data_IF_514343775180
#
_entry.id   IF_514343775180
#
_cell.length_a   1.000
_cell.length_b   1.000
_cell.length_c   1.000
_cell.angle_alpha   90.00
_cell.angle_beta   90.00
_cell.angle_gamma   90.00
#
_symmetry.space_group_name_H-M   'P 1'
#
loop_
_entity.id
_entity.type
_entity.pdbx_description
1 polymer ?
#
# COMPACT_ATOMS: atom_id res chain seq x y z
N UNK A 1 -5.75 17.85 64.41
CA UNK A 1 -4.91 17.31 63.28
C UNK A 1 -5.56 18.18 62.04
N UNK A 2 -4.63 18.71 61.19
CA UNK A 2 -5.36 18.78 59.86
C UNK A 2 -4.40 18.13 58.77
N UNK A 3 -5.54 17.62 58.17
CA UNK A 3 -4.71 16.69 56.76
C UNK A 3 -4.26 18.00 55.69
N UNK A 4 -3.41 17.54 55.51
CA UNK A 4 -2.73 18.18 54.78
C UNK A 4 -3.05 17.69 53.00
N UNK A 5 -3.43 18.79 51.85
CA UNK A 5 -3.59 18.00 50.49
C UNK A 5 -2.56 17.55 49.57
N UNK A 6 -2.90 16.46 49.29
CA UNK A 6 -1.62 15.64 48.66
C UNK A 6 -1.75 16.42 47.04
N UNK A 7 -0.81 16.94 46.83
CA UNK A 7 -0.30 17.75 45.80
C UNK A 7 0.34 16.29 44.77
N UNK A 8 -0.72 16.19 43.47
CA UNK A 8 -0.44 15.75 42.50
C UNK A 8 0.66 16.52 41.97
N UNK A 9 1.30 15.58 41.37
CA UNK A 9 2.72 15.83 41.01
C UNK A 9 2.77 15.77 39.03
N UNK A 10 2.39 16.53 38.60
CA UNK A 10 2.33 16.48 36.83
C UNK A 10 3.03 15.18 36.54
N UNK A 11 1.91 14.39 35.66
CA UNK A 11 2.89 13.51 35.06
C UNK A 11 3.13 13.97 33.62
N UNK A 12 4.55 14.04 33.85
CA UNK A 12 5.89 14.12 32.53
C UNK A 12 5.99 12.92 31.71
N UNK A 13 4.46 13.40 30.79
CA UNK A 13 3.82 12.42 29.51
C UNK A 13 5.34 12.94 28.75
N UNK A 14 6.55 11.65 28.66
CA UNK A 14 7.45 11.92 27.36
C UNK A 14 7.00 11.85 25.84
N UNK A 15 7.40 13.24 25.51
CA UNK A 15 7.30 13.65 24.46
C UNK A 15 8.06 12.74 23.34
N UNK A 16 7.26 12.44 22.90
CA UNK A 16 7.82 11.00 21.44
C UNK A 16 8.01 11.82 20.21
N UNK A 17 9.54 11.93 19.85
CA UNK A 17 10.06 12.28 18.78
C UNK A 17 8.61 12.31 17.65
N UNK A 18 8.11 12.93 16.66
CA UNK A 18 7.34 12.54 15.38
C UNK A 18 8.40 12.47 14.75
N UNK A 19 8.60 11.06 14.03
CA UNK A 19 9.62 10.84 12.94
C UNK A 19 8.79 11.86 11.52
N UNK A 20 9.35 12.63 10.64
CA UNK A 20 8.79 13.08 9.38
C UNK A 20 9.90 12.10 8.20
N UNK A 21 8.90 11.73 7.28
CA UNK A 21 9.63 11.16 6.38
C UNK A 21 9.72 12.22 5.31
N UNK A 22 10.66 12.82 4.80
CA UNK A 22 10.95 14.15 4.23
C UNK A 22 11.21 13.51 2.44
N UNK A 23 10.53 14.91 1.65
CA UNK A 23 10.70 14.49 0.16
C UNK A 23 12.20 13.66 -0.37
N UNK A 24 13.16 14.13 0.16
CA UNK A 24 14.16 13.98 -0.01
C UNK A 24 15.00 12.45 0.28
N UNK A 25 14.22 12.01 1.50
CA UNK A 25 14.07 10.33 1.54
C UNK A 25 13.21 9.47 0.51
N UNK A 26 12.08 10.21 0.42
CA UNK A 26 11.20 9.64 -0.53
C UNK A 26 12.05 9.04 -1.90
N UNK A 27 12.70 10.62 -2.49
CA UNK A 27 13.55 10.18 -3.75
C UNK A 27 14.52 9.53 -3.71
N UNK A 28 15.50 9.84 -2.84
CA UNK A 28 16.37 8.28 -2.29
C UNK A 28 15.95 6.75 -2.55
N UNK A 29 14.80 6.80 -2.26
CA UNK A 29 14.05 5.15 -2.38
C UNK A 29 13.42 4.80 -3.55
N UNK A 30 13.01 5.72 -4.33
CA UNK A 30 12.30 5.72 -5.55
C UNK A 30 13.22 5.69 -6.80
N UNK A 31 14.46 6.20 -6.27
CA UNK A 31 15.74 6.28 -7.10
C UNK A 31 16.26 4.81 -7.19
N UNK A 32 16.10 4.08 -6.20
CA UNK A 32 16.84 3.04 -5.76
C UNK A 32 16.16 1.84 -6.13
N UNK A 33 14.60 2.34 -5.94
CA UNK A 33 13.58 0.96 -6.61
C UNK A 33 13.58 1.04 -8.20
N UNK A 34 13.49 2.32 -8.74
CA UNK A 34 13.71 2.04 -9.78
C UNK A 34 15.33 1.95 -10.89
N UNK A 35 16.14 1.70 -9.80
CA UNK A 35 17.65 1.17 -10.22
C UNK A 35 17.47 -0.26 -10.26
N UNK A 36 16.80 -1.32 -8.96
CA UNK A 36 16.63 -2.43 -9.35
C UNK A 36 15.92 -3.07 -10.41
N UNK A 37 14.44 -1.56 -11.01
CA UNK A 37 13.89 -2.22 -11.84
C UNK A 37 14.53 -2.29 -13.22
N UNK A 38 15.11 -1.66 -13.30
CA UNK A 38 16.86 -1.80 -14.67
C UNK A 38 17.61 -3.10 -14.90
N UNK A 39 17.79 -3.51 -13.54
CA UNK A 39 18.50 -4.65 -13.49
C UNK A 39 17.98 -5.73 -13.65
N UNK A 40 16.14 -5.75 -13.67
CA UNK A 40 15.68 -7.55 -13.62
C UNK A 40 15.15 -7.22 -14.87
N UNK A 41 14.96 -5.99 -15.18
CA UNK A 41 14.60 -5.48 -16.99
C UNK A 41 15.61 -6.19 -18.11
N UNK A 42 16.57 -6.43 -17.87
CA UNK A 42 17.58 -6.89 -18.59
C UNK A 42 17.71 -8.15 -18.84
N UNK A 43 16.28 -9.12 -18.42
CA UNK A 43 16.13 -10.71 -18.68
C UNK A 43 15.17 -10.94 -19.64
N UNK A 44 14.14 -10.08 -20.01
CA UNK A 44 13.29 -10.31 -21.21
C UNK A 44 13.31 -9.42 -22.68
N UNK A 45 14.29 -10.25 -23.50
CA UNK A 45 14.02 -9.42 -24.90
C UNK A 45 12.18 -9.28 -25.38
N UNK A 46 12.51 -7.74 -25.99
CA UNK A 46 10.89 -7.66 -26.65
C UNK A 46 10.67 -8.03 -27.99
N UNK A 47 9.59 -8.86 -28.38
CA UNK A 47 9.69 -9.04 -29.58
C UNK A 47 7.86 -7.92 -29.92
N UNK A 48 8.16 -6.77 -30.50
CA UNK A 48 8.06 -5.89 -31.38
C UNK A 48 6.15 -6.04 -31.09
N UNK A 49 5.69 -4.28 -31.79
CA UNK A 49 5.61 -3.62 -31.29
C UNK A 49 3.67 -2.90 -31.38
N UNK A 50 3.88 -1.58 -30.55
CA UNK A 50 2.21 -1.14 -30.88
C UNK A 50 2.32 0.13 -30.12
N UNK A 51 2.48 1.20 -30.83
CA UNK A 51 2.37 2.52 -30.07
C UNK A 51 1.40 3.11 -29.16
N UNK A 52 1.86 3.51 -28.30
CA UNK A 52 1.50 5.45 -27.70
C UNK A 52 2.43 5.75 -26.59
N UNK A 53 3.33 6.70 -27.02
CA UNK A 53 3.95 7.93 -26.13
C UNK A 53 3.12 8.65 -25.87
N UNK A 54 2.96 9.18 -24.65
CA UNK A 54 3.10 10.42 -24.18
C UNK A 54 3.22 10.66 -22.62
N UNK A 55 3.96 11.48 -21.71
CA UNK A 55 5.61 12.03 -22.13
C UNK A 55 6.11 11.72 -20.85
N UNK A 56 7.63 11.85 -21.15
CA UNK A 56 8.03 12.27 -20.74
C UNK A 56 8.95 13.66 -20.86
N UNK A 57 8.45 14.11 -19.81
CA UNK A 57 9.46 16.17 -19.24
C UNK A 57 9.62 16.12 -18.00
N UNK A 58 10.78 15.91 -17.04
CA UNK A 58 11.54 16.46 -16.22
C UNK A 58 13.31 16.85 -16.84
N UNK A 59 13.55 17.59 -17.06
CA UNK A 59 14.99 17.56 -16.95
C UNK A 59 15.72 17.23 -16.25
N UNK A 60 17.18 15.93 -16.80
CA UNK A 60 18.50 15.84 -15.88
C UNK A 60 18.93 16.79 -15.90
N UNK A 61 19.42 17.70 -14.72
CA UNK A 61 20.93 18.11 -14.18
C UNK A 61 21.61 17.47 -14.39
N UNK A 62 22.87 17.66 -15.04
CA UNK A 62 23.98 16.97 -15.04
C UNK A 62 24.80 16.65 -14.01
N UNK A 63 24.63 15.90 -13.15
CA UNK A 63 25.99 15.25 -12.21
C UNK A 63 27.13 14.37 -13.15
N UNK A 64 28.15 15.38 -13.10
CA UNK A 64 29.54 15.36 -13.65
C UNK A 64 30.09 13.93 -12.87
N UNK A 65 30.32 13.04 -13.55
CA UNK A 65 31.15 12.15 -12.92
C UNK A 65 32.60 12.44 -12.09
N UNK A 66 32.36 11.69 -10.63
CA UNK A 66 33.81 10.76 -10.31
C UNK A 66 33.64 10.29 -9.47
N UNK A 67 33.82 9.11 -10.09
CA UNK A 67 33.69 7.57 -9.57
C UNK A 67 34.66 7.44 -8.89
N UNK A 68 34.93 7.53 -7.55
CA UNK A 68 36.36 6.68 -6.69
C UNK A 68 35.51 4.87 -6.38
N UNK A 69 36.69 4.89 -6.86
CA UNK A 69 36.31 3.13 -6.48
C UNK A 69 35.83 2.66 -5.32
N UNK A 70 35.29 1.68 -5.19
CA UNK A 70 35.01 0.97 -3.75
C UNK A 70 35.50 -0.60 -4.29
N UNK A 71 36.13 -1.21 -3.76
CA UNK A 71 36.66 -2.60 -3.96
C UNK A 71 35.89 -3.63 -3.88
N UNK A 72 35.25 -4.53 -4.60
CA UNK A 72 34.43 -5.16 -3.59
C UNK A 72 34.88 -6.70 -3.67
N UNK A 73 35.36 -7.36 -2.22
CA UNK A 73 35.34 -8.52 -1.81
C UNK A 73 35.05 -9.57 -2.20
N UNK A 74 35.63 -10.19 -3.23
CA UNK A 74 35.08 -11.58 -3.83
C UNK A 74 35.64 -12.77 -3.05
N UNK A 75 34.47 -13.26 -2.49
CA UNK A 75 34.63 -14.02 -1.26
C UNK A 75 33.97 -15.31 -2.75
N UNK A 76 35.09 -15.88 -3.53
CA UNK A 76 35.17 -17.43 -4.28
C UNK A 76 34.92 -18.62 -3.69
N UNK A 77 34.41 -18.95 -3.09
CA UNK A 77 33.99 -20.95 -2.62
C UNK A 77 34.14 -21.91 -3.97
N UNK A 78 35.02 -22.41 -4.15
CA UNK A 78 34.92 -23.47 -5.21
C UNK A 78 35.44 -24.20 -4.27
N UNK A 79 34.06 -25.63 -4.48
CA UNK A 79 34.60 -27.06 -4.49
C UNK A 79 33.63 -27.59 -4.87
N UNK A 80 33.82 -28.43 -5.66
CA UNK A 80 32.82 -29.42 -6.41
C UNK A 80 33.08 -30.92 -5.77
N UNK A 81 31.68 -32.03 -5.97
CA UNK A 81 31.18 -32.95 -5.46
C UNK A 81 30.16 -33.29 -4.64
N UNK A 82 29.17 -34.31 -4.98
CA UNK A 82 28.87 -35.00 -5.65
C UNK A 82 27.37 -35.63 -5.21
N UNK A 83 26.79 -35.73 -6.22
CA UNK A 83 25.51 -37.06 -6.96
C UNK A 83 24.45 -36.80 -5.31
N UNK A 84 23.21 -37.07 -6.04
CA UNK A 84 22.43 -37.75 -5.95
C UNK A 84 20.66 -37.40 -6.83
N UNK A 85 20.34 -38.34 -7.08
CA UNK A 85 19.53 -38.12 -8.51
C UNK A 85 17.98 -37.15 -8.26
N UNK A 86 17.32 -36.68 -8.82
CA UNK A 86 16.00 -36.33 -8.69
C UNK A 86 15.63 -35.76 -10.30
N UNK A 87 14.97 -36.28 -10.90
CA UNK A 87 14.72 -35.98 -12.68
C UNK A 87 14.27 -34.34 -13.06
N UNK A 88 14.75 -33.57 -12.84
CA UNK A 88 14.28 -32.30 -13.49
C UNK A 88 14.87 -32.22 -15.13
N UNK A 89 14.63 -32.24 -16.32
CA UNK A 89 15.06 -32.10 -17.17
C UNK A 89 15.33 -30.84 -17.34
N UNK A 90 16.63 -30.07 -17.24
CA UNK A 90 16.73 -28.33 -17.59
C UNK A 90 17.01 -28.96 -18.95
N UNK A 91 16.19 -28.47 -19.79
CA UNK A 91 16.27 -28.03 -21.58
C UNK A 91 17.79 -27.35 -21.98
N UNK A 92 18.53 -27.77 -22.05
CA UNK A 92 19.66 -26.91 -22.83
C UNK A 92 19.20 -26.42 -23.86
N UNK A 93 20.01 -24.83 -24.17
CA UNK A 93 19.22 -23.97 -25.08
C UNK A 93 19.99 -24.06 -26.59
N UNK A 94 20.69 -25.63 -26.84
CA UNK A 94 20.95 -25.57 -28.23
C UNK A 94 20.92 -26.32 -28.83
N UNK A 95 19.34 -27.51 -28.51
CA UNK A 95 19.00 -28.62 -29.27
C UNK A 95 17.53 -28.16 -30.12
N UNK A 96 17.60 -27.50 -30.82
CA UNK A 96 16.00 -26.54 -31.18
C UNK A 96 16.15 -27.54 -32.89
N UNK A 97 16.42 -29.15 -32.89
CA UNK A 97 16.69 -29.64 -33.77
C UNK A 97 15.74 -31.06 -34.10
N UNK A 98 14.27 -30.91 -33.79
CA UNK A 98 13.88 -31.60 -34.95
C UNK A 98 11.90 -32.47 -34.34
N UNK A 99 11.07 -31.91 -35.14
CA UNK A 99 9.94 -31.47 -35.60
C UNK A 99 8.77 -32.66 -34.78
N UNK A 100 8.00 -31.96 -34.48
CA UNK A 100 6.59 -32.32 -34.56
C UNK A 100 5.87 -33.20 -33.11
N UNK A 101 5.12 -32.72 -32.12
CA UNK A 101 4.46 -33.35 -31.12
C UNK A 101 3.59 -32.36 -30.47
N UNK A 102 2.31 -31.92 -30.63
CA UNK A 102 1.22 -31.51 -29.58
C UNK A 102 1.46 -30.62 -28.81
N UNK A 103 1.33 -29.55 -29.09
CA UNK A 103 1.50 -28.06 -28.40
C UNK A 103 0.18 -27.97 -26.79
N UNK A 104 0.95 -29.30 -25.54
CA UNK A 104 0.55 -28.75 -24.61
C UNK A 104 0.53 -28.03 -24.28
N UNK A 105 -0.59 -26.70 -24.21
CA UNK A 105 -0.65 -25.29 -23.53
C UNK A 105 -0.22 -25.41 -22.23
N UNK A 106 1.09 -24.97 -22.35
CA UNK A 106 1.90 -25.11 -20.87
C UNK A 106 1.22 -23.83 -19.92
N UNK A 107 0.46 -24.75 -18.49
CA UNK A 107 -0.18 -23.74 -17.65
C UNK A 107 0.53 -22.83 -17.64
N UNK A 108 0.85 -21.47 -17.65
CA UNK A 108 2.22 -20.72 -17.25
C UNK A 108 1.09 -20.41 -15.66
N UNK A 109 1.90 -21.05 -14.56
CA UNK A 109 1.39 -20.82 -13.30
C UNK A 109 0.78 -19.38 -13.32
N UNK A 110 -0.79 -19.09 -12.83
CA UNK A 110 -1.04 -17.56 -12.75
C UNK A 110 0.16 -17.15 -11.58
N UNK A 111 -0.25 -15.67 -11.81
CA UNK A 111 0.75 -14.71 -10.65
C UNK A 111 0.14 -14.95 -9.38
N UNK A 112 0.65 -14.66 -7.97
CA UNK A 112 0.29 -14.60 -7.09
C UNK A 112 -0.84 -13.53 -6.69
N UNK A 113 -0.55 -12.27 -7.33
CA UNK A 113 -1.35 -11.09 -7.14
C UNK A 113 -2.28 -11.32 -8.18
N UNK A 114 -2.56 -11.98 -9.76
CA UNK A 114 -3.95 -12.53 -9.94
C UNK A 114 -4.46 -13.41 -9.34
N UNK A 115 -3.83 -14.37 -8.41
CA UNK A 115 -4.58 -15.78 -7.94
C UNK A 115 -5.56 -14.93 -6.45
N UNK A 116 -5.48 -13.93 -6.03
CA UNK A 116 -5.92 -14.02 -4.81
C UNK A 116 -5.79 -11.92 -4.26
N UNK A 117 -5.53 -10.87 -5.90
CA UNK A 117 -6.16 -9.88 -5.53
C UNK A 117 -6.72 -9.69 -6.91
N UNK A 118 -7.09 -9.96 -8.06
CA UNK A 118 -8.35 -10.44 -8.87
C UNK A 118 -9.44 -9.27 -9.06
N UNK A 119 -10.18 -9.19 -8.01
CA UNK A 119 -11.32 -8.31 -7.55
C UNK A 119 -11.24 -7.58 -6.63
N UNK A 120 -10.02 -7.79 -5.74
CA UNK A 120 -9.64 -6.51 -4.25
C UNK A 120 -8.79 -5.88 -4.60
N UNK A 121 -7.91 -6.00 -5.52
CA UNK A 121 -6.94 -4.89 -5.53
C UNK A 121 -6.14 -5.47 -4.91
N UNK A 122 -4.56 -4.62 -4.72
CA UNK A 122 -3.48 -4.95 -3.84
C UNK A 122 -3.43 -4.04 -3.20
N UNK A 123 -3.81 -4.43 -1.84
CA UNK A 123 -3.72 -3.69 -0.51
C UNK A 123 -2.55 -3.25 -0.18
N UNK A 124 -1.91 -1.92 0.23
CA UNK A 124 -1.13 -1.41 0.76
C UNK A 124 -0.21 -2.41 1.84
N UNK A 125 -0.94 -2.83 2.58
CA UNK A 125 -0.22 -4.03 3.91
C UNK A 125 0.52 -4.77 2.83
N UNK A 126 -0.29 -5.72 1.42
CA UNK A 126 0.50 -6.59 0.61
C UNK A 126 1.45 -6.11 0.40
N UNK A 127 2.17 -4.93 0.11
CA UNK A 127 3.32 -4.56 0.01
C UNK A 127 4.66 -4.36 1.20
N UNK A 128 4.02 -3.89 2.24
CA UNK A 128 4.62 -3.65 3.23
C UNK A 128 4.53 -4.96 4.24
N UNK A 129 3.88 -5.83 3.76
CA UNK A 129 4.30 -7.03 4.45
C UNK A 129 5.14 -8.10 3.58
N UNK A 130 5.70 -7.54 2.34
CA UNK A 130 7.18 -8.30 1.45
C UNK A 130 8.47 -7.83 2.08
N UNK A 131 8.29 -6.48 2.89
CA UNK A 131 9.36 -5.98 3.07
C UNK A 131 10.66 -6.97 4.15
N UNK A 132 9.96 -7.40 5.01
CA UNK A 132 11.29 -8.12 5.75
C UNK A 132 11.06 -9.67 4.82
N UNK A 133 10.01 -9.83 4.71
CA UNK A 133 10.06 -11.48 3.82
C UNK A 133 9.06 -11.87 3.06
N UNK A 134 9.60 -11.92 1.65
CA UNK A 134 8.55 -12.25 0.30
C UNK A 134 8.29 -13.30 1.13
N UNK A 135 9.03 -14.20 1.43
CA UNK A 135 8.41 -15.54 1.57
C UNK A 135 7.77 -16.03 2.78
N UNK A 136 7.40 -15.17 3.58
CA UNK A 136 6.24 -15.01 4.63
C UNK A 136 5.08 -14.54 4.22
N UNK A 137 4.98 -13.85 2.69
CA UNK A 137 4.02 -13.02 2.44
C UNK A 137 3.26 -14.14 1.64
N UNK A 138 4.12 -14.88 0.61
CA UNK A 138 3.44 -15.75 -0.11
C UNK A 138 2.92 -17.26 0.85
N UNK A 139 3.67 -17.45 2.26
CA UNK A 139 2.99 -18.33 3.10
C UNK A 139 1.62 -18.18 3.79
N UNK A 140 1.48 -16.68 3.62
CA UNK A 140 0.41 -16.11 4.34
C UNK A 140 -0.81 -16.06 3.12
N UNK A 141 -0.85 -16.06 1.93
CA UNK A 141 -1.59 -16.10 0.70
C UNK A 141 -2.13 -17.87 1.14
N UNK A 142 -0.81 -18.77 0.82
CA UNK A 142 -1.21 -19.90 0.32
C UNK A 142 -1.77 -20.70 1.75
N UNK A 143 -1.19 -20.48 3.08
CA UNK A 143 -1.55 -21.60 4.19
C UNK A 143 -2.74 -20.18 5.30
N UNK A 144 -2.60 -18.99 4.51
CA UNK A 144 -3.81 -18.23 5.46
C UNK A 144 -2.59 -17.09 6.75
N UNK A 145 -3.06 -16.25 7.28
CA UNK A 145 -2.66 -15.28 8.14
C UNK A 145 -2.51 -16.06 9.24
N UNK A 146 -1.60 -15.74 10.39
CA UNK A 146 -1.35 -15.71 11.66
C UNK A 146 -2.53 -15.29 12.23
N UNK A 147 -2.81 -15.83 13.38
CA UNK A 147 -4.02 -15.70 14.22
C UNK A 147 -3.46 -13.90 14.82
N UNK A 148 -4.53 -13.18 15.53
CA UNK A 148 -3.94 -12.03 15.59
C UNK A 148 -3.33 -12.04 17.11
N UNK A 149 -1.97 -11.31 17.58
CA UNK A 149 -1.77 -11.69 18.65
C UNK A 149 -2.59 -10.53 19.57
N UNK A 150 -2.20 -10.52 21.15
CA UNK A 150 -3.04 -9.65 22.12
C UNK A 150 -2.78 -8.42 22.15
N UNK A 151 -1.22 -7.83 21.38
CA UNK A 151 -1.00 -6.99 21.04
C UNK A 151 -1.36 -6.38 19.89
N UNK A 152 -1.35 -7.03 18.80
CA UNK A 152 -2.56 -6.44 17.91
C UNK A 152 -3.79 -6.18 17.86
N UNK A 153 -4.48 -6.82 18.78
CA UNK A 153 -5.96 -6.72 19.25
C UNK A 153 -5.98 -5.19 19.66
N UNK A 154 -5.01 -5.43 21.02
CA UNK A 154 -4.91 -3.82 21.71
C UNK A 154 -4.44 -2.73 20.79
N UNK A 155 -3.71 -3.13 19.62
CA UNK A 155 -3.56 -2.05 18.47
C UNK A 155 -4.64 -1.49 18.26
N UNK A 156 -5.59 -2.52 17.45
CA UNK A 156 -6.73 -2.16 16.66
C UNK A 156 -7.44 -1.74 17.54
N UNK A 157 -8.14 -2.03 18.94
CA UNK A 157 -9.26 -1.37 19.92
C UNK A 157 -8.04 0.33 19.98
N UNK A 158 -6.98 0.90 20.21
CA UNK A 158 -6.80 2.08 19.91
C UNK A 158 -7.30 2.75 18.76
N UNK A 159 -6.69 2.30 17.82
CA UNK A 159 -7.19 3.37 16.40
C UNK A 159 -8.61 3.09 16.08
N UNK A 160 -9.53 2.11 16.53
CA UNK A 160 -10.88 2.44 16.70
C UNK A 160 -11.38 3.52 17.95
N UNK A 161 -10.88 3.39 18.96
CA UNK A 161 -11.24 4.53 19.64
C UNK A 161 -10.41 5.55 19.36
N UNK A 162 -9.42 5.81 18.74
CA UNK A 162 -9.04 7.09 17.98
C UNK A 162 -9.82 7.71 16.46
N UNK A 163 -10.77 6.57 16.39
CA UNK A 163 -11.62 7.12 15.18
C UNK A 163 -12.61 7.58 15.48
N UNK A 164 -12.95 7.30 16.99
CA UNK A 164 -14.49 7.29 17.30
C UNK A 164 -14.31 8.98 18.15
N UNK A 165 -13.20 9.17 18.42
CA UNK A 165 -13.43 10.64 18.94
C UNK A 165 -12.99 11.31 17.73
N UNK A 166 -12.87 11.53 16.42
CA UNK A 166 -13.21 12.52 15.52
C UNK A 166 -14.68 11.91 14.06
N UNK A 167 -15.15 10.48 14.18
CA UNK A 167 -16.49 10.10 13.15
C UNK A 167 -16.93 9.64 13.72
N UNK A 168 -18.11 9.51 14.44
CA UNK A 168 -19.58 8.80 14.64
C UNK A 168 -19.83 7.53 13.52
N UNK A 169 -19.57 6.21 13.78
CA UNK A 169 -19.76 4.86 13.41
C UNK A 169 -21.05 5.30 13.04
N UNK A 170 -21.93 4.92 11.60
CA UNK A 170 -22.97 4.71 11.61
C UNK A 170 -23.22 2.86 10.57
N UNK A 171 -23.80 2.47 11.90
CA UNK A 171 -23.85 1.21 11.23
C UNK A 171 -24.95 0.90 10.21
N UNK A 172 -24.82 0.42 9.19
CA UNK A 172 -25.54 0.47 7.97
C UNK A 172 -25.71 -1.62 7.57
N UNK A 173 -26.61 -1.74 7.34
CA UNK A 173 -26.96 -2.68 6.81
C UNK A 173 -26.66 -3.24 5.20
N UNK A 174 -25.50 -3.90 4.91
CA UNK A 174 -25.13 -4.00 3.58
C UNK A 174 -25.95 -5.15 2.85
N UNK A 175 -26.17 -5.19 1.60
CA UNK A 175 -26.75 -6.57 1.27
C UNK A 175 -25.90 -7.15 -0.21
N UNK A 176 -25.65 -5.94 -0.74
CA UNK A 176 -24.90 -6.66 -2.15
C UNK A 176 -23.55 -5.93 -2.19
N UNK A 177 -22.61 -6.40 -3.40
CA UNK A 177 -21.18 -5.93 -3.08
C UNK A 177 -21.06 -4.22 -3.65
N UNK A 178 -21.98 -3.92 -4.37
CA UNK A 178 -22.11 -2.57 -4.80
C UNK A 178 -22.72 -1.60 -3.39
N UNK A 179 -23.41 -1.86 -2.59
CA UNK A 179 -23.15 -1.66 -0.85
C UNK A 179 -22.13 -1.04 -0.43
N UNK A 180 -20.80 -2.09 -0.60
CA UNK A 180 -19.67 -2.14 0.23
C UNK A 180 -19.22 -1.79 -0.26
N UNK A 181 -18.81 -1.13 -1.98
CA UNK A 181 -18.16 -0.02 -2.54
C UNK A 181 -18.68 1.03 -2.38
N UNK A 182 -20.11 1.44 -2.68
CA UNK A 182 -20.66 3.06 -2.14
C UNK A 182 -20.22 3.00 -0.57
N UNK A 183 -20.52 2.41 0.40
CA UNK A 183 -19.98 2.73 1.61
C UNK A 183 -18.92 3.37 1.83
N UNK A 184 -17.65 2.39 0.63
CA UNK A 184 -16.16 2.82 0.72
C UNK A 184 -15.72 3.95 0.21
N UNK A 185 -16.79 4.24 -0.82
CA UNK A 185 -16.75 5.94 -1.56
C UNK A 185 -17.41 6.86 -0.88
N UNK A 186 -18.34 6.55 0.00
CA UNK A 186 -18.94 7.68 0.59
C UNK A 186 -18.01 7.95 1.84
N UNK A 187 -17.70 7.11 2.55
CA UNK A 187 -15.94 7.00 3.71
C UNK A 187 -15.38 8.04 3.27
N UNK A 188 -15.03 7.79 1.84
CA UNK A 188 -13.75 8.68 1.65
C UNK A 188 -14.37 10.25 1.21
N UNK A 189 -15.70 10.49 0.66
CA UNK A 189 -16.11 12.00 0.75
C UNK A 189 -16.06 11.97 1.60
N UNK A 190 -16.79 11.69 2.83
CA UNK A 190 -17.49 12.28 4.10
C UNK A 190 -15.70 12.51 4.78
N UNK A 191 -15.27 11.84 4.51
CA UNK A 191 -13.54 12.12 5.53
C UNK A 191 -12.62 13.23 4.29
N UNK A 192 -13.05 13.31 3.43
CA UNK A 192 -12.50 14.45 2.40
C UNK A 192 -12.70 15.60 2.64
N UNK A 193 -14.20 15.49 2.94
CA UNK A 193 -14.84 16.79 3.15
C UNK A 193 -14.41 17.20 4.57
N UNK A 194 -14.68 16.30 5.51
CA UNK A 194 -14.15 16.32 6.95
C UNK A 194 -12.85 16.88 7.15
N UNK A 195 -11.63 16.31 6.18
CA UNK A 195 -10.27 17.11 6.09
C UNK A 195 -10.36 18.90 5.66
N UNK A 196 -11.07 18.58 4.93
CA UNK A 196 -11.23 20.25 3.86
C UNK A 196 -12.18 20.97 4.82
N UNK A 197 -12.42 20.65 6.15
CA UNK A 197 -13.70 21.34 6.75
C UNK A 197 -12.84 21.29 8.30
N UNK A 198 -12.47 20.67 8.56
CA UNK A 198 -11.74 20.50 10.31
C UNK A 198 -10.45 20.44 10.09
N UNK A 199 -10.02 20.49 9.19
CA UNK A 199 -8.50 20.20 9.03
C UNK A 199 -7.74 18.66 9.26
N UNK A 200 -8.62 17.82 9.73
CA UNK A 200 -7.83 16.40 9.87
C UNK A 200 -9.33 15.75 9.34
N UNK A 201 -8.78 14.28 9.29
CA UNK A 201 -9.49 13.23 9.09
C UNK A 201 -8.71 11.62 9.34
N UNK A 202 -9.74 10.75 9.95
CA UNK A 202 -9.01 9.51 10.24
C UNK A 202 -9.64 8.60 9.91
N UNK A 203 -8.50 7.32 9.57
CA UNK A 203 -9.34 5.89 8.76
C UNK A 203 -9.75 6.60 7.73
N UNK A 204 -9.09 6.92 6.65
CA UNK A 204 -9.78 7.60 5.40
C UNK A 204 -9.30 6.56 4.24
N UNK A 205 -10.73 5.91 3.85
CA UNK A 205 -10.04 4.49 2.70
C UNK A 205 -9.56 5.30 1.08
N UNK A 206 -8.43 4.89 0.57
CA UNK A 206 -7.99 5.24 -0.74
C UNK A 206 -8.47 4.28 -1.57
N UNK A 207 -8.75 4.35 -3.05
CA UNK A 207 -8.11 3.54 -3.96
C UNK A 207 -7.97 4.03 -5.40
N UNK A 208 -7.27 3.32 -5.65
CA UNK A 208 -6.38 4.81 -7.04
C UNK A 208 -5.87 3.13 -7.60
N UNK A 209 -5.35 3.52 -9.26
CA UNK A 209 -5.10 2.76 -9.97
C UNK A 209 -3.33 2.88 -10.19
N UNK A 210 -2.69 2.41 -10.19
CA UNK A 210 -1.13 2.48 -9.80
C UNK A 210 -0.71 1.10 -10.68
N UNK A 211 0.32 2.01 -11.51
CA UNK A 211 1.08 1.18 -12.67
C UNK A 211 0.61 -0.09 -13.14
N UNK A 212 -0.94 0.40 -13.80
CA UNK A 212 -1.81 -0.93 -14.41
C UNK A 212 -2.54 -2.06 -13.12
N UNK A 213 -2.24 -1.88 -11.77
CA UNK A 213 -2.58 -2.33 -10.55
C UNK A 213 -4.03 -1.22 -9.32
N UNK A 214 -4.72 -1.66 -9.38
CA UNK A 214 -5.97 -1.14 -8.73
C UNK A 214 -5.08 -1.65 -7.10
N UNK A 215 -4.92 -0.29 -6.48
CA UNK A 215 -4.45 -0.31 -5.35
C UNK A 215 -5.55 0.06 -4.13
N UNK A 216 -5.49 -0.28 -3.09
CA UNK A 216 -6.12 -0.16 -1.90
C UNK A 216 -5.55 -0.01 -0.80
N UNK A 217 -6.03 0.99 0.34
CA UNK A 217 -5.76 1.82 1.27
C UNK A 217 -6.44 2.18 2.61
N UNK A 218 -6.02 2.17 4.06
CA UNK A 218 -6.97 2.90 4.95
C UNK A 218 -5.55 4.12 5.39
N UNK A 219 -5.84 5.24 5.60
CA UNK A 219 -4.61 5.78 6.13
C UNK A 219 -5.47 6.47 7.62
N UNK A 220 -4.31 6.24 8.49
CA UNK A 220 -4.75 6.15 9.83
C UNK A 220 -5.53 7.58 10.02
N UNK A 221 -4.36 8.49 9.85
CA UNK A 221 -4.44 9.85 10.15
C UNK A 221 -3.90 11.19 8.92
N UNK A 222 -4.66 11.99 8.54
CA UNK A 222 -4.65 13.03 7.66
C UNK A 222 -4.96 14.62 8.02
N UNK A 223 -3.57 15.31 8.13
CA UNK A 223 -3.95 16.46 8.78
C UNK A 223 -3.79 17.61 7.80
N UNK A 224 -4.11 19.05 7.33
CA UNK A 224 -4.17 20.04 6.69
C UNK A 224 -3.09 20.90 7.87
N UNK A 225 -2.01 21.48 7.30
CA UNK A 225 -0.74 22.19 7.83
C UNK A 225 -1.32 23.43 8.09
N UNK A 226 -2.09 23.88 9.55
CA UNK A 226 -2.33 25.30 9.75
C UNK A 226 -1.93 26.74 9.14
N UNK A 227 -0.59 26.58 8.90
CA UNK A 227 0.50 27.36 8.99
C UNK A 227 0.57 27.81 7.72
N UNK A 228 0.56 29.02 6.97
CA UNK A 228 0.77 29.65 5.44
C UNK A 228 1.75 29.10 5.08
N UNK A 229 1.89 28.60 4.34
CA UNK A 229 2.62 28.11 2.69
C UNK A 229 2.73 26.79 2.32
N UNK A 230 2.57 25.85 3.18
CA UNK A 230 2.66 23.96 2.83
C UNK A 230 1.42 23.75 2.38
N UNK A 231 0.90 23.70 1.09
CA UNK A 231 -0.47 23.28 0.98
C UNK A 231 -1.20 21.88 0.91
N UNK A 232 0.33 20.99 0.89
CA UNK A 232 0.33 19.47 1.07
C UNK A 232 0.10 19.15 2.12
N UNK A 233 -1.48 17.68 2.39
CA UNK A 233 -1.48 16.99 3.66
C UNK A 233 -0.68 16.22 4.24
N UNK A 234 -0.53 16.60 5.78
CA UNK A 234 0.62 15.96 6.51
C UNK A 234 0.06 14.30 6.58
N UNK A 235 0.60 12.95 6.28
CA UNK A 235 -0.27 11.57 6.34
C UNK A 235 0.61 11.10 7.56
N UNK A 236 -0.19 10.60 8.66
CA UNK A 236 0.23 9.97 9.49
C UNK A 236 -0.03 8.88 9.82
N UNK A 237 0.65 7.95 10.90
CA UNK A 237 0.74 6.68 10.88
C UNK A 237 0.58 6.48 11.92
N UNK A 238 0.22 5.73 13.22
CA UNK A 238 -0.10 5.44 13.92
C UNK A 238 0.53 4.12 15.08
N UNK A 239 1.33 3.88 14.84
CA UNK A 239 1.82 2.45 15.94
C UNK A 239 1.83 2.35 17.48
N UNK A 240 0.97 1.13 17.64
CA UNK A 240 1.29 1.31 19.07
C UNK A 240 2.00 -0.20 19.32
N UNK A 241 2.74 0.05 20.98
CA UNK A 241 3.52 -1.22 20.99
C UNK A 241 3.41 -1.02 22.57
N UNK A 242 3.73 -2.87 22.91
CA UNK A 242 3.88 -2.80 24.14
C UNK A 242 4.71 -2.37 25.38
N UNK A 243 5.90 -1.82 24.37
CA UNK A 243 7.37 -1.50 25.39
C UNK A 243 7.30 0.14 25.03
N UNK A 244 7.41 0.73 26.13
CA UNK A 244 7.79 2.35 26.24
C UNK A 244 9.10 2.54 25.46
N UNK A 245 9.77 1.78 24.52
CA UNK A 245 11.08 2.44 23.72
C UNK A 245 10.85 2.33 22.54
N UNK A 246 11.38 3.22 22.25
CA UNK A 246 11.65 3.50 20.51
C UNK A 246 12.00 2.54 19.92
N UNK A 247 10.50 1.94 18.71
CA UNK A 247 11.07 0.82 17.68
C UNK A 247 12.60 1.04 17.11
N UNK A 248 13.58 -0.34 16.95
CA UNK A 248 14.27 -0.34 15.59
C UNK A 248 14.15 0.32 14.32
N UNK A 249 15.36 0.36 14.01
CA UNK A 249 15.05 1.03 12.77
C UNK A 249 14.72 0.08 11.86
N UNK A 250 14.88 -1.32 11.77
CA UNK A 250 14.31 -2.43 11.40
C UNK A 250 12.79 -2.44 11.08
N UNK A 251 12.03 -1.93 12.50
CA UNK A 251 11.01 -1.60 12.54
C UNK A 251 10.02 -0.44 11.71
N UNK A 252 10.97 0.82 12.41
CA UNK A 252 10.57 1.74 11.29
C UNK A 252 10.58 1.60 9.98
N UNK A 253 11.52 1.05 9.58
CA UNK A 253 11.48 0.97 7.73
C UNK A 253 10.39 0.37 7.70
N UNK A 254 9.60 -0.27 7.81
CA UNK A 254 8.33 -0.82 7.47
C UNK A 254 6.94 0.40 7.51
N UNK A 255 6.92 0.90 8.73
CA UNK A 255 6.22 2.15 8.72
C UNK A 255 6.78 3.17 7.72
N UNK A 256 7.55 3.61 7.55
CA UNK A 256 8.53 4.11 6.49
C UNK A 256 8.00 4.32 5.21
N UNK A 257 7.91 2.84 4.50
CA UNK A 257 7.24 2.34 3.37
C UNK A 257 6.08 2.88 3.12
N UNK A 258 5.38 2.27 4.59
CA UNK A 258 3.87 2.13 4.63
C UNK A 258 2.91 3.69 4.35
N UNK A 259 4.03 4.75 4.66
CA UNK A 259 3.59 5.91 4.36
C UNK A 259 3.69 6.68 3.01
N UNK A 260 5.16 6.13 2.81
CA UNK A 260 5.73 6.26 1.00
C UNK A 260 4.45 5.72 -0.02
N UNK A 261 4.11 4.50 0.15
CA UNK A 261 3.16 3.74 -0.36
C UNK A 261 1.33 4.63 -0.18
N UNK A 262 1.07 5.28 0.70
CA UNK A 262 0.13 5.99 1.16
C UNK A 262 0.29 7.58 0.16
N UNK A 263 1.62 8.37 0.55
CA UNK A 263 1.48 9.14 -0.07
C UNK A 263 1.64 9.30 -1.90
N UNK A 264 2.56 8.15 -2.20
CA UNK A 264 2.17 7.44 -3.32
C UNK A 264 0.60 7.90 -4.09
N UNK A 265 -0.06 6.81 -3.38
CA UNK A 265 -1.84 6.32 -3.74
C UNK A 265 -2.04 7.71 -3.94
N UNK A 266 -1.97 8.72 -2.70
CA UNK A 266 -3.16 9.42 -2.52
C UNK A 266 -2.92 10.67 -3.68
N UNK A 267 -1.08 10.99 -3.99
CA UNK A 267 -0.91 11.64 -5.38
C UNK A 267 -1.20 11.74 -6.36
N UNK A 268 -1.54 10.21 -6.60
CA UNK A 268 -1.79 9.88 -7.57
C UNK A 268 -4.12 10.08 -7.74
N UNK A 269 -4.36 9.90 -6.67
CA UNK A 269 -5.85 9.72 -6.64
C UNK A 269 -6.12 11.28 -6.38
N UNK A 270 -5.36 12.26 -6.31
CA UNK A 270 -5.43 13.63 -6.19
C UNK A 270 -5.19 14.28 -7.82
N UNK A 271 -4.03 13.52 -8.34
CA UNK A 271 -3.62 14.01 -9.39
C UNK A 271 -4.75 13.66 -11.14
N UNK A 272 -5.11 12.28 -11.12
CA UNK A 272 -5.00 11.66 -11.95
C UNK A 272 -7.33 11.76 -12.14
N UNK A 273 -7.61 11.96 -13.03
CA UNK A 273 -8.92 11.27 -13.10
C UNK A 273 -9.55 9.93 -12.89
N UNK A 274 -10.37 9.34 -12.17
CA UNK A 274 -10.73 8.27 -11.43
C UNK A 274 -11.17 7.31 -12.77
N UNK A 275 -10.59 5.82 -13.21
CA UNK A 275 -11.25 5.36 -14.29
C UNK A 275 -12.23 4.48 -13.79
N UNK A 276 -13.68 5.30 -14.31
CA UNK A 276 -15.01 4.59 -13.62
C UNK A 276 -14.99 3.15 -14.09
N UNK A 277 -14.58 3.19 -15.69
CA UNK A 277 -15.24 2.02 -16.20
C UNK A 277 -14.29 0.65 -16.10
N UNK A 278 -12.73 1.36 -15.50
CA UNK A 278 -12.06 0.13 -15.61
C UNK A 278 -12.63 0.00 -14.07
N UNK A 279 -12.87 0.48 -13.22
CA UNK A 279 -13.03 0.03 -11.70
C UNK A 279 -14.42 -0.52 -11.38
N UNK A 280 -15.32 -0.55 -12.50
CA UNK A 280 -16.97 -1.40 -12.79
C UNK A 280 -16.52 -2.91 -12.83
N UNK A 281 -15.51 -3.03 -14.24
CA UNK A 281 -14.74 -3.74 -14.73
C UNK A 281 -14.43 -5.13 -13.77
N UNK A 282 -13.14 -4.36 -13.39
CA UNK A 282 -12.31 -5.16 -12.44
C UNK A 282 -12.94 -5.92 -10.89
N UNK A 283 -13.72 -4.96 -10.65
CA UNK A 283 -14.19 -5.25 -9.14
C UNK A 283 -15.68 -6.01 -9.13
N UNK A 284 -16.48 -5.80 -11.26
CA UNK A 284 -17.46 -7.14 -11.48
C UNK A 284 -18.11 -6.03 -10.69
N UNK A 285 -18.64 -4.83 -10.74
CA UNK A 285 -19.88 -3.94 -9.97
C UNK A 285 -21.16 -3.47 -11.45
N UNK A 286 -21.99 -3.79 -11.09
CA UNK A 286 -22.98 -3.25 -12.06
C UNK A 286 -23.67 -1.96 -11.94
N UNK A 287 -23.73 -1.01 -12.51
CA UNK A 287 -23.81 0.75 -12.28
C UNK A 287 -25.21 0.93 -12.53
N UNK A 288 -25.76 0.11 -12.88
CA UNK A 288 -27.29 0.14 -13.09
C UNK A 288 -27.98 -0.37 -12.07
N UNK A 289 -27.11 -1.17 -10.88
CA UNK A 289 -28.12 -1.71 -9.41
C UNK A 289 -28.58 -0.48 -8.55
N UNK A 290 -29.56 -0.68 -8.43
CA UNK A 290 -30.15 0.57 -7.24
C UNK A 290 -29.65 0.33 -6.10
N UNK A 291 -28.65 0.94 -5.35
CA UNK A 291 -28.56 1.17 -3.93
C UNK A 291 -29.46 0.81 -2.58
N UNK A 292 -29.28 -0.22 -1.43
CA UNK A 292 -30.39 -0.29 -0.38
C UNK A 292 -30.25 1.16 -0.53
N UNK A 293 -31.67 1.01 0.18
CA UNK A 293 -32.71 2.42 0.82
C UNK A 293 -31.94 3.12 2.20
N UNK A 294 -31.39 2.03 2.69
CA UNK A 294 -30.60 2.66 3.86
C UNK A 294 -29.40 3.68 3.58
N UNK A 295 -28.16 2.79 2.75
CA UNK A 295 -27.35 4.02 2.20
C UNK A 295 -28.07 4.86 1.38
N UNK A 296 -28.69 4.95 0.56
CA UNK A 296 -29.93 6.43 0.18
C UNK A 296 -30.06 7.70 1.08
N UNK A 297 -30.87 6.40 2.11
CA UNK A 297 -30.72 7.52 3.04
C UNK A 297 -30.09 8.41 3.83
N UNK A 298 -28.90 7.69 3.91
CA UNK A 298 -27.22 8.23 4.62
C UNK A 298 -26.76 9.44 3.28
N UNK A 299 -26.35 8.55 2.25
CA UNK A 299 -26.14 9.89 1.19
C UNK A 299 -26.78 10.63 0.78
N UNK A 300 -28.15 10.83 1.06
CA UNK A 300 -29.23 12.25 1.25
C UNK A 300 -28.55 13.12 2.53
N UNK A 301 -28.81 12.37 3.67
CA UNK A 301 -28.59 12.99 5.15
C UNK A 301 -26.77 13.36 4.76
N UNK A 302 -25.86 12.95 4.62
CA UNK A 302 -24.90 13.32 4.42
C UNK A 302 -24.65 14.75 3.09
N UNK A 303 -25.31 15.06 2.29
CA UNK A 303 -25.71 16.01 1.09
C UNK A 303 -25.31 15.83 0.31
N UNK A 304 -25.50 14.18 -0.77
CA UNK A 304 -24.89 13.60 -1.72
C UNK A 304 -26.76 13.06 -2.14
N UNK A 305 -27.64 13.37 -3.35
CA UNK A 305 -28.54 12.65 -3.34
C UNK A 305 -28.17 11.32 -4.24
N UNK A 306 -28.17 10.44 -3.63
CA UNK A 306 -27.91 9.38 -4.77
C UNK A 306 -29.11 9.25 -5.61
N UNK A 307 -28.72 9.31 -7.07
CA UNK A 307 -30.22 9.40 -7.93
C UNK A 307 -31.21 8.07 -7.79
N UNK A 308 -32.31 7.75 -8.47
CA UNK A 308 -33.33 7.02 -8.07
C UNK A 308 -33.02 5.59 -8.76
#
# INVERSE_FOLDING_TARGET
MTESPIKSSPIDIPEIPVEIVSEEEMALIEAALAATRSSLSSSVAPSCPSRLSLLSTISSSQFQSNAKSTETITFHSKRPLSGCSETQTINDVEDLGNLGRAQKKVKVPKSLLYRFRRKKGLAVTDITSTEWCEKQMEFSLLRGKPKKTKAMEAGTARHEKLEEEVIKKVKIHVKSVEDIWALKLMNFIVGANQLFFEGMTRELPLIGFLEGVWTVGVIDEIRMPSTGNIRNPLLVDTKTRSQATLPSEAQKRNGRLQLMCYKYLWDNVVSDNFPSDHFFDFFRLNPEITLSKEIKEQTASSGFPAQI
#
